data_IF_232846234516
#
_entry.id   IF_232846234516
#
_cell.length_a   1.000
_cell.length_b   1.000
_cell.length_c   1.000
_cell.angle_alpha   90.00
_cell.angle_beta   90.00
_cell.angle_gamma   90.00
#
_symmetry.space_group_name_H-M   'P 1'
#
loop_
_entity.id
_entity.type
_entity.pdbx_description
1 polymer ?
#
# COMPACT_ATOMS: atom_id res chain seq x y z
N UNK A 1 -11.83 16.25 -4.80
CA UNK A 1 -12.12 14.71 -4.39
C UNK A 1 -10.67 14.17 -4.03
N UNK A 2 -10.23 13.41 -3.08
CA UNK A 2 -8.85 12.47 -3.06
C UNK A 2 -9.50 11.27 -3.79
N UNK A 3 -8.91 10.52 -4.76
CA UNK A 3 -9.39 9.43 -5.28
C UNK A 3 -9.10 8.59 -3.91
N UNK A 4 -9.85 7.20 -4.15
CA UNK A 4 -9.72 6.54 -3.40
C UNK A 4 -8.42 5.66 -3.57
N UNK A 5 -7.77 5.19 -2.50
CA UNK A 5 -6.30 3.95 -2.91
C UNK A 5 -7.01 3.13 -3.19
N UNK A 6 -5.79 1.82 -4.45
CA UNK A 6 -6.45 1.15 -4.80
C UNK A 6 -5.16 0.05 -4.13
N UNK A 7 -5.62 -1.32 -4.20
CA UNK A 7 -4.85 -2.22 -3.49
C UNK A 7 -3.61 -2.56 -4.22
N UNK A 8 -3.69 -2.26 -5.91
CA UNK A 8 -2.92 -2.59 -6.73
C UNK A 8 -1.53 -0.99 -6.61
N UNK A 9 -1.94 -0.30 -5.92
CA UNK A 9 -1.20 0.38 -5.15
C UNK A 9 0.06 0.34 -4.30
N UNK A 10 -0.63 -0.38 -3.36
CA UNK A 10 0.52 -1.26 -1.94
C UNK A 10 2.06 -1.35 -2.32
N UNK A 11 1.93 -2.39 -3.35
CA UNK A 11 3.62 -2.55 -3.84
C UNK A 11 4.53 -1.06 -3.69
N UNK A 12 3.94 -0.41 -4.57
CA UNK A 12 4.71 0.97 -4.72
C UNK A 12 4.62 1.94 -3.53
N UNK A 13 3.66 2.27 -2.81
CA UNK A 13 3.44 2.31 -1.25
C UNK A 13 4.50 2.20 -0.20
N UNK A 14 4.77 0.36 -0.20
CA UNK A 14 5.65 0.02 0.72
C UNK A 14 6.36 0.21 -0.07
N UNK A 15 7.30 0.22 -1.42
CA UNK A 15 8.45 0.65 -1.87
C UNK A 15 9.04 1.88 -1.66
N UNK A 16 8.39 2.45 -1.84
CA UNK A 16 8.76 4.72 -1.30
C UNK A 16 8.45 4.87 0.20
N UNK A 17 7.94 3.84 1.30
CA UNK A 17 8.13 3.47 2.08
C UNK A 17 9.82 2.83 3.17
N UNK A 18 10.07 2.14 2.29
CA UNK A 18 11.56 1.42 1.99
C UNK A 18 11.65 0.35 2.85
N UNK A 19 10.18 -0.39 2.46
CA UNK A 19 9.66 -1.84 3.72
C UNK A 19 10.11 -3.21 2.66
N UNK A 20 10.66 -3.94 3.46
CA UNK A 20 10.15 -4.96 2.78
C UNK A 20 8.39 -5.95 2.78
N UNK A 21 7.93 -7.08 2.34
CA UNK A 21 6.88 -7.35 2.66
C UNK A 21 6.64 -8.21 4.49
N UNK A 22 7.89 -8.57 4.65
CA UNK A 22 7.72 -8.76 6.03
C UNK A 22 7.51 -7.68 7.15
N UNK A 23 8.21 -6.70 6.98
CA UNK A 23 8.68 -5.56 7.63
C UNK A 23 7.20 -4.76 7.77
N UNK A 24 6.27 -4.82 6.55
CA UNK A 24 4.86 -4.29 6.58
C UNK A 24 3.77 -5.29 7.08
N UNK A 25 3.74 -6.68 6.89
CA UNK A 25 3.09 -7.58 7.43
C UNK A 25 3.44 -7.33 8.89
N UNK A 26 4.55 -6.80 9.47
CA UNK A 26 4.73 -6.68 11.11
C UNK A 26 4.15 -5.18 11.75
N UNK A 27 4.13 -4.65 10.68
CA UNK A 27 3.70 -3.08 11.09
C UNK A 27 2.26 -3.36 11.47
N UNK A 28 1.60 -3.78 10.43
CA UNK A 28 0.55 -4.07 9.82
C UNK A 28 -0.29 -5.35 10.95
N UNK A 29 0.18 -5.77 11.98
CA UNK A 29 -0.03 -7.01 12.55
C UNK A 29 -0.61 -8.32 11.73
N UNK A 30 0.21 -8.54 10.48
CA UNK A 30 -0.92 -9.64 9.74
C UNK A 30 -0.04 -10.44 9.38
N UNK A 31 -0.12 -11.75 8.63
CA UNK A 31 1.11 -12.49 8.29
C UNK A 31 1.83 -11.89 6.99
N UNK A 32 2.95 -12.13 6.38
CA UNK A 32 3.56 -12.09 5.00
C UNK A 32 2.71 -12.68 4.09
N UNK A 33 1.89 -13.65 3.58
CA UNK A 33 0.89 -14.30 2.99
C UNK A 33 -0.27 -13.01 2.60
N UNK A 34 -0.93 -12.82 4.07
CA UNK A 34 -1.53 -11.79 3.65
C UNK A 34 -1.60 -10.20 3.02
N UNK A 35 -0.05 -10.16 3.17
CA UNK A 35 0.34 -9.02 2.32
C UNK A 35 0.41 -8.72 0.64
N UNK A 36 1.23 -9.99 0.36
CA UNK A 36 0.94 -10.82 -0.70
C UNK A 36 -0.10 -11.22 -1.60
N UNK A 37 -0.63 -11.62 -1.43
CA UNK A 37 -2.21 -11.65 -1.77
C UNK A 37 -3.35 -10.01 -2.03
N UNK A 38 -2.64 -9.18 -1.23
CA UNK A 38 -3.00 -7.67 -1.21
C UNK A 38 -2.58 -6.97 -2.18
N UNK A 39 -1.34 -7.71 -2.41
CA UNK A 39 -0.17 -6.52 -3.43
C UNK A 39 -0.56 -7.18 -4.55
N UNK A 40 -1.35 -8.54 -4.73
CA UNK A 40 -1.51 -9.60 -5.85
C UNK A 40 -2.77 -8.74 -6.35
N UNK A 41 -3.70 -7.97 -5.24
CA UNK A 41 -4.91 -7.53 -5.41
C UNK A 41 -6.06 -8.85 -5.50
N UNK A 42 -5.09 -10.23 -5.29
CA UNK A 42 -6.13 -11.42 -5.01
C UNK A 42 -7.36 -11.77 -3.71
N UNK A 43 -6.81 -10.53 -2.81
CA UNK A 43 -7.90 -11.18 -1.67
C UNK A 43 -7.95 -9.36 -1.19
N UNK A 44 -9.30 -9.06 -0.66
CA UNK A 44 -9.13 -7.98 -0.33
C UNK A 44 -9.37 -7.35 1.56
N UNK A 45 -8.14 -6.80 2.03
CA UNK A 45 -8.23 -7.38 3.77
C UNK A 45 -10.24 -6.80 4.12
N UNK A 46 -10.52 -7.28 4.94
CA UNK A 46 -11.27 -6.99 5.60
C UNK A 46 -11.31 -6.36 7.54
N UNK A 47 -12.47 -6.11 7.63
CA UNK A 47 -12.87 -5.40 9.34
C UNK A 47 -11.07 -4.63 9.81
N UNK A 48 -10.62 -5.08 10.90
CA UNK A 48 -9.66 -4.71 11.62
C UNK A 48 -8.34 -4.49 10.76
N UNK A 49 -8.12 -5.43 9.38
CA UNK A 49 -7.07 -5.14 8.66
C UNK A 49 -7.00 -4.32 7.87
N UNK A 50 -8.43 -3.85 7.19
CA UNK A 50 -8.89 -2.84 6.16
C UNK A 50 -8.73 -1.76 6.99
N UNK A 51 -8.68 -1.36 8.24
CA UNK A 51 -8.72 -0.36 9.10
C UNK A 51 -7.22 -0.04 9.51
N UNK A 52 -6.54 -0.94 9.44
CA UNK A 52 -4.77 -0.59 10.00
C UNK A 52 -4.04 -0.26 8.14
N UNK A 53 -4.77 -1.02 7.17
CA UNK A 53 -4.05 -1.19 5.67
C UNK A 53 -4.17 0.66 5.45
N UNK A 54 -5.47 0.68 5.46
CA UNK A 54 -6.16 2.26 5.32
C UNK A 54 -5.27 3.40 6.19
N UNK A 55 -5.14 3.31 7.60
CA UNK A 55 -4.73 4.00 7.91
C UNK A 55 -3.14 4.71 7.62
N UNK A 56 -2.67 3.07 7.29
CA UNK A 56 -0.74 3.53 7.12
C UNK A 56 -0.85 4.06 5.76
N UNK A 57 -1.50 3.56 4.77
CA UNK A 57 -1.52 4.28 3.56
C UNK A 57 -1.58 5.62 3.28
N UNK A 58 -2.87 6.28 4.03
CA UNK A 58 -3.36 7.65 4.11
C UNK A 58 -2.28 8.44 5.08
N UNK A 59 -1.07 7.65 6.30
CA UNK A 59 0.28 8.36 6.60
C UNK A 59 1.57 8.07 5.27
N UNK A 60 1.34 7.33 4.38
CA UNK A 60 2.56 7.15 3.57
C UNK A 60 1.97 8.28 2.70
N UNK A 61 0.65 8.56 2.12
CA UNK A 61 -0.06 9.36 1.19
C UNK A 61 0.29 11.33 1.89
N UNK A 62 -0.08 11.29 2.92
CA UNK A 62 0.19 12.08 3.23
C UNK A 62 1.78 13.01 3.74
N UNK A 63 2.83 12.10 3.60
CA UNK A 63 4.06 12.29 3.27
C UNK A 63 4.53 12.67 2.08
N UNK A 64 3.75 12.67 1.12
CA UNK A 64 3.87 12.75 -0.80
C UNK A 64 3.01 14.30 -0.85
N UNK A 65 4.08 15.51 -1.83
CA UNK A 65 3.05 16.36 -2.01
C UNK A 65 2.29 16.28 -3.38
N UNK A 66 2.62 15.40 -4.15
CA UNK A 66 1.79 14.79 -4.93
C UNK A 66 1.69 13.49 -4.96
N UNK A 67 0.91 12.08 -4.51
CA UNK A 67 1.22 11.44 -4.58
C UNK A 67 0.26 10.85 -5.40
N UNK A 68 -0.36 11.28 -6.30
CA UNK A 68 -0.89 10.65 -7.43
C UNK A 68 0.13 10.42 -8.46
N UNK A 69 0.88 12.15 -8.99
CA UNK A 69 2.13 12.34 -10.01
C UNK A 69 2.88 11.22 -9.53
N UNK A 70 3.58 10.97 -8.57
CA UNK A 70 4.52 9.63 -7.90
C UNK A 70 3.97 8.49 -8.47
N UNK A 71 2.73 8.16 -8.33
CA UNK A 71 2.13 6.73 -8.21
C UNK A 71 2.32 6.62 -9.94
N UNK A 72 1.81 7.64 -10.91
CA UNK A 72 1.88 7.38 -12.18
C UNK A 72 3.19 7.49 -12.84
N UNK A 73 4.16 7.99 -12.21
CA UNK A 73 5.60 7.78 -12.80
C UNK A 73 5.96 6.26 -12.27
N UNK A 74 6.26 6.11 -11.11
CA UNK A 74 6.20 4.92 -10.41
C UNK A 74 5.57 3.22 -11.10
N UNK A 75 4.85 3.47 -11.61
CA UNK A 75 3.80 2.46 -12.38
C UNK A 75 4.57 2.46 -14.04
N UNK A 76 4.97 3.70 -14.11
CA UNK A 76 4.85 3.87 -15.67
C UNK A 76 7.03 3.44 -15.85
N UNK A 77 7.64 3.19 -14.78
CA UNK A 77 8.79 2.68 -14.64
C UNK A 77 8.87 0.88 -14.69
N UNK A 78 7.90 0.44 -14.43
CA UNK A 78 7.86 -0.61 -13.89
C UNK A 78 7.22 -1.37 -15.15
N UNK A 79 6.74 -0.92 -16.30
CA UNK A 79 5.85 -1.19 -17.39
C UNK A 79 7.12 -1.75 -18.18
#
# INVERSE_FOLDING_TARGET
MARPFRLSDLPYLRAFAGLSVGELARKLKVGVRDVERWEASEVIPQGAKMRRLRHWIASQLALMEDPEAWLREAKKERR
#
